data_IF_851026967978
#
_entry.id   IF_851026967978
#
_cell.length_a   1.000
_cell.length_b   1.000
_cell.length_c   1.000
_cell.angle_alpha   90.00
_cell.angle_beta   90.00
_cell.angle_gamma   90.00
#
_symmetry.space_group_name_H-M   'P 1'
#
loop_
_entity.id
_entity.type
_entity.pdbx_description
1 polymer ?
#
# COMPACT_ATOMS: atom_id res chain seq x y z
N UNK A 1 -37.99 -2.41 -23.76
CA UNK A 1 -38.37 -3.64 -24.61
C UNK A 1 -38.14 -5.24 -24.15
N UNK A 2 -39.34 -5.86 -24.80
CA UNK A 2 -39.37 -7.19 -24.14
C UNK A 2 -37.81 -7.85 -24.11
N UNK A 3 -36.77 -7.72 -24.76
CA UNK A 3 -35.59 -7.69 -25.50
C UNK A 3 -34.92 -7.36 -24.70
N UNK A 4 -35.12 -6.02 -24.24
CA UNK A 4 -33.81 -5.22 -23.37
C UNK A 4 -34.46 -5.81 -22.09
N UNK A 5 -35.46 -6.66 -21.56
CA UNK A 5 -35.39 -7.40 -20.41
C UNK A 5 -34.86 -8.56 -20.18
N UNK A 6 -34.84 -9.24 -21.56
CA UNK A 6 -34.30 -10.41 -21.31
C UNK A 6 -32.76 -10.53 -21.59
N UNK A 7 -32.38 -9.87 -22.56
CA UNK A 7 -31.37 -9.67 -21.94
C UNK A 7 -30.68 -8.97 -21.10
N UNK A 8 -30.80 -8.16 -19.40
CA UNK A 8 -30.23 -7.70 -18.45
C UNK A 8 -30.94 -9.02 -17.58
N UNK A 9 -32.14 -9.98 -17.69
CA UNK A 9 -32.09 -10.88 -17.20
C UNK A 9 -30.92 -12.36 -17.06
N UNK A 10 -30.72 -12.13 -18.68
CA UNK A 10 -29.42 -13.10 -19.07
C UNK A 10 -28.58 -13.11 -18.27
N UNK A 11 -27.92 -11.17 -18.32
CA UNK A 11 -26.59 -11.01 -17.74
C UNK A 11 -26.55 -11.28 -15.78
N UNK A 12 -27.96 -10.97 -15.76
CA UNK A 12 -28.45 -11.24 -13.81
C UNK A 12 -27.98 -12.53 -13.24
N UNK A 13 -28.33 -13.30 -14.65
CA UNK A 13 -28.55 -15.01 -14.06
C UNK A 13 -26.66 -15.77 -14.09
N UNK A 14 -26.12 -14.98 -15.64
CA UNK A 14 -24.78 -15.82 -15.40
C UNK A 14 -23.85 -14.94 -14.40
N UNK A 15 -23.98 -13.75 -14.08
CA UNK A 15 -23.95 -13.12 -12.96
C UNK A 15 -23.08 -14.05 -11.60
N UNK A 16 -25.34 -14.32 -11.36
CA UNK A 16 -25.50 -15.04 -10.41
C UNK A 16 -25.07 -16.59 -10.20
N UNK A 17 -24.86 -17.17 -11.45
CA UNK A 17 -24.11 -18.75 -11.74
C UNK A 17 -22.69 -18.29 -11.28
N UNK A 18 -21.77 -17.72 -12.20
CA UNK A 18 -20.26 -17.51 -12.02
C UNK A 18 -20.37 -16.89 -10.32
N UNK A 19 -21.20 -16.24 -9.53
CA UNK A 19 -20.59 -16.06 -8.22
C UNK A 19 -21.19 -17.27 -7.43
N UNK A 20 -21.97 -18.07 -7.29
CA UNK A 20 -22.21 -19.37 -7.02
C UNK A 20 -21.31 -20.62 -7.16
N UNK A 21 -20.48 -20.61 -8.24
CA UNK A 21 -19.20 -21.39 -8.48
C UNK A 21 -18.08 -21.19 -7.90
N UNK A 22 -17.90 -19.56 -7.61
CA UNK A 22 -17.11 -19.29 -7.20
C UNK A 22 -16.87 -19.31 -5.67
N UNK A 23 -18.49 -19.53 -5.24
CA UNK A 23 -18.43 -20.03 -3.48
C UNK A 23 -17.90 -21.44 -3.14
N UNK A 24 -17.43 -22.19 -4.31
CA UNK A 24 -17.39 -23.83 -4.48
C UNK A 24 -18.75 -24.68 -4.46
N UNK A 25 -18.16 -25.99 -4.66
CA UNK A 25 -19.33 -27.08 -5.23
C UNK A 25 -20.38 -26.98 -4.28
N UNK A 26 -21.30 -27.12 -4.21
CA UNK A 26 -22.63 -27.50 -3.94
C UNK A 26 -22.82 -26.35 -2.93
N UNK A 27 -23.00 -24.95 -3.42
CA UNK A 27 -23.52 -23.72 -2.96
C UNK A 27 -24.77 -23.12 -3.30
N UNK A 28 -25.59 -22.41 -3.20
CA UNK A 28 -26.19 -21.29 -4.01
C UNK A 28 -26.14 -20.18 -3.28
N UNK A 29 -25.99 -19.27 -4.13
CA UNK A 29 -26.16 -17.89 -4.45
C UNK A 29 -28.22 -17.21 -4.63
N UNK A 30 -28.34 -16.57 -4.06
CA UNK A 30 -29.62 -15.49 -4.55
C UNK A 30 -28.48 -14.61 -4.59
N UNK A 31 -29.40 -13.86 -5.65
CA UNK A 31 -29.47 -12.81 -6.04
C UNK A 31 -29.35 -11.54 -5.71
N UNK A 32 -28.36 -10.44 -5.28
CA UNK A 32 -28.85 -9.31 -4.95
C UNK A 32 -28.40 -8.36 -5.80
N UNK A 33 -28.97 -6.95 -5.85
CA UNK A 33 -28.76 -6.36 -6.56
C UNK A 33 -27.39 -5.56 -6.54
N UNK A 34 -27.40 -5.10 -4.90
CA UNK A 34 -25.90 -4.54 -4.76
C UNK A 34 -25.13 -5.41 -5.15
N UNK A 35 -24.87 -6.54 -5.24
CA UNK A 35 -23.57 -7.70 -5.49
C UNK A 35 -23.40 -7.50 -6.90
N UNK A 36 -24.69 -7.19 -7.79
CA UNK A 36 -24.72 -7.13 -9.28
C UNK A 36 -24.13 -5.83 -9.71
N UNK A 37 -24.32 -4.52 -9.03
CA UNK A 37 -24.19 -3.79 -9.60
C UNK A 37 -22.69 -3.00 -9.13
N UNK A 38 -22.28 -3.68 -8.20
CA UNK A 38 -20.62 -3.77 -7.67
C UNK A 38 -20.11 -4.55 -8.70
N UNK A 39 -20.58 -5.41 -8.86
CA UNK A 39 -20.08 -6.38 -10.25
C UNK A 39 -19.68 -5.85 -11.79
N UNK A 40 -20.29 -4.65 -12.15
CA UNK A 40 -20.33 -4.04 -13.21
C UNK A 40 -20.00 -2.39 -13.07
N UNK A 41 -19.77 -2.05 -11.75
CA UNK A 41 -18.83 -1.20 -11.41
C UNK A 41 -16.92 -1.47 -11.28
N UNK A 42 -17.14 -2.32 -10.74
CA UNK A 42 -15.56 -3.22 -10.87
C UNK A 42 -15.55 -3.57 -12.29
N UNK A 43 -16.88 -3.77 -13.48
CA UNK A 43 -15.97 -3.93 -14.56
C UNK A 43 -15.83 -2.64 -15.50
N UNK A 44 -15.97 -1.62 -14.98
CA UNK A 44 -16.04 -0.72 -15.81
C UNK A 44 -14.81 0.54 -15.25
N UNK A 45 -14.16 -0.01 -14.04
CA UNK A 45 -13.00 0.20 -13.57
C UNK A 45 -12.66 0.14 -14.07
N UNK A 46 -11.96 -1.58 -14.13
CA UNK A 46 -10.91 -2.21 -14.86
C UNK A 46 -10.51 -2.11 -16.61
N UNK A 47 -12.10 -1.79 -17.06
CA UNK A 47 -11.31 -1.29 -18.42
C UNK A 47 -10.94 -0.22 -18.47
N UNK A 48 -11.54 1.16 -17.20
CA UNK A 48 -10.88 1.63 -17.50
C UNK A 48 -9.53 1.97 -17.26
N UNK A 49 -9.13 1.68 -16.25
CA UNK A 49 -7.71 1.07 -15.60
C UNK A 49 -6.71 0.44 -16.77
N UNK A 50 -7.34 -0.22 -17.67
CA UNK A 50 -6.67 -0.89 -19.03
C UNK A 50 -6.70 0.19 -19.53
N UNK A 51 -7.53 0.82 -19.85
CA UNK A 51 -7.13 1.70 -21.06
C UNK A 51 -6.22 2.81 -21.06
N UNK A 52 -6.01 3.53 -19.30
CA UNK A 52 -5.65 4.40 -19.00
C UNK A 52 -3.89 4.06 -18.43
N UNK A 53 -3.65 2.96 -18.83
CA UNK A 53 -2.10 2.06 -18.65
C UNK A 53 -1.84 2.05 -19.92
N UNK A 54 -2.61 1.58 -20.78
CA UNK A 54 -2.13 1.43 -22.40
C UNK A 54 -1.43 2.87 -22.89
N UNK A 55 -2.69 4.00 -22.34
CA UNK A 55 -2.20 5.65 -22.93
C UNK A 55 -1.11 5.78 -21.86
N UNK A 56 -0.08 4.97 -21.26
CA UNK A 56 0.83 5.72 -20.28
C UNK A 56 0.38 6.41 -18.92
N UNK A 57 -0.62 5.63 -18.37
CA UNK A 57 -0.59 5.70 -17.24
C UNK A 57 -1.97 6.82 -16.94
N UNK A 58 -2.59 7.63 -18.22
CA UNK A 58 -3.37 8.54 -17.97
C UNK A 58 -4.31 8.33 -16.55
N UNK A 59 -4.16 9.36 -15.83
CA UNK A 59 -5.36 9.32 -14.74
C UNK A 59 -4.85 9.01 -13.51
N UNK A 60 -3.31 8.59 -13.50
CA UNK A 60 -3.07 8.16 -12.76
C UNK A 60 -1.71 9.50 -12.15
N UNK A 61 -1.84 9.41 -10.30
CA UNK A 61 -1.16 10.19 -9.82
C UNK A 61 -0.29 10.03 -9.09
N UNK A 62 0.75 10.48 -8.12
CA UNK A 62 0.86 10.20 -6.89
C UNK A 62 1.17 11.22 -6.08
N UNK A 63 0.54 11.25 -5.08
CA UNK A 63 0.69 12.21 -3.99
C UNK A 63 1.72 11.86 -2.68
N UNK A 64 2.34 12.77 -2.04
CA UNK A 64 3.20 12.49 -1.52
C UNK A 64 2.78 12.18 0.23
N UNK A 65 2.59 11.62 1.34
CA UNK A 65 2.72 12.08 2.24
C UNK A 65 3.92 12.08 3.06
N UNK A 66 4.03 13.42 3.73
CA UNK A 66 4.91 13.50 4.91
C UNK A 66 5.42 12.98 5.60
N UNK A 67 6.93 12.26 5.76
CA UNK A 67 7.48 11.64 6.97
C UNK A 67 8.26 13.03 8.33
N UNK A 68 7.79 12.46 9.22
CA UNK A 68 8.39 13.96 9.94
C UNK A 68 9.31 13.21 10.97
N UNK A 69 10.44 13.39 11.48
CA UNK A 69 11.03 13.38 12.16
C UNK A 69 10.21 14.06 13.98
N UNK A 70 10.09 12.80 14.78
CA UNK A 70 9.04 13.07 15.67
C UNK A 70 9.29 14.20 16.36
N UNK A 71 10.63 14.25 16.67
CA UNK A 71 11.27 15.38 17.60
C UNK A 71 11.57 16.42 17.31
N UNK A 72 12.22 16.56 15.98
CA UNK A 72 12.60 18.00 15.42
C UNK A 72 11.76 18.81 14.66
N UNK A 73 10.48 18.29 13.63
CA UNK A 73 9.32 18.16 13.47
C UNK A 73 9.89 18.20 11.71
N UNK A 74 11.31 17.80 11.45
CA UNK A 74 11.21 18.05 10.07
C UNK A 74 11.19 17.16 9.13
N UNK A 75 10.61 17.15 7.77
CA UNK A 75 10.54 16.39 7.19
C UNK A 75 11.88 15.47 7.02
N UNK A 76 11.52 14.44 6.46
CA UNK A 76 13.07 13.57 6.64
C UNK A 76 12.57 12.20 4.90
N UNK A 77 11.36 12.31 4.80
CA UNK A 77 10.74 11.57 4.03
C UNK A 77 9.12 11.91 3.54
N UNK A 78 8.90 11.10 2.58
CA UNK A 78 7.81 10.68 2.19
C UNK A 78 7.07 9.01 1.90
N UNK A 79 5.77 9.10 2.04
CA UNK A 79 5.28 8.03 1.54
C UNK A 79 4.34 8.50 0.21
N UNK A 80 4.98 7.66 -0.93
CA UNK A 80 4.14 7.55 -2.26
C UNK A 80 3.01 6.78 -2.41
N UNK A 81 1.66 7.37 -2.52
CA UNK A 81 0.68 7.33 -2.37
C UNK A 81 0.51 7.25 -4.41
N UNK A 82 -0.46 6.14 -4.86
CA UNK A 82 -1.22 5.99 -6.10
C UNK A 82 -2.83 6.81 -5.61
N UNK A 83 -2.72 7.46 -6.76
CA UNK A 83 -4.25 7.72 -6.65
C UNK A 83 -4.65 8.17 -8.27
N UNK A 84 -6.18 7.63 -8.68
CA UNK A 84 -6.65 7.13 -9.18
C UNK A 84 -8.05 8.20 -9.90
N UNK A 85 -7.94 8.76 -11.27
CA UNK A 85 -9.08 9.66 -11.79
C UNK A 85 -9.33 9.29 -13.14
N UNK A 86 -10.53 8.22 -12.66
CA UNK A 86 -11.22 7.60 -13.88
C UNK A 86 -12.08 8.86 -14.66
N UNK A 87 -11.91 8.78 -15.98
CA UNK A 87 -12.80 9.29 -17.15
C UNK A 87 -14.08 8.87 -17.72
N UNK A 88 -15.08 9.36 -17.22
CA UNK A 88 -16.28 8.88 -17.47
C UNK A 88 -17.75 9.82 -18.64
N UNK A 89 -18.47 9.08 -18.94
CA UNK A 89 -19.23 10.27 -19.69
C UNK A 89 -19.43 11.50 -19.20
N UNK A 90 -20.22 11.45 -18.36
CA UNK A 90 -20.54 12.22 -16.88
C UNK A 90 -19.09 13.60 -16.73
N UNK A 91 -17.86 12.89 -16.56
CA UNK A 91 -16.78 14.17 -16.08
C UNK A 91 -15.84 12.89 -15.35
N UNK A 92 -15.06 13.64 -14.58
CA UNK A 92 -14.20 12.76 -14.11
C UNK A 92 -14.27 12.54 -13.18
N UNK A 93 -14.14 10.96 -12.51
CA UNK A 93 -14.32 10.63 -11.12
C UNK A 93 -13.04 10.28 -10.41
N UNK A 94 -12.98 10.63 -9.70
CA UNK A 94 -11.72 10.13 -8.10
C UNK A 94 -12.42 8.61 -7.68
N UNK A 95 -11.37 8.23 -7.88
CA UNK A 95 -11.65 6.35 -7.23
C UNK A 95 -10.51 6.50 -6.08
N UNK A 96 -11.26 5.63 -4.83
CA UNK A 96 -10.64 5.68 -3.77
C UNK A 96 -9.64 4.23 -4.03
N UNK A 97 -8.63 4.65 -3.26
CA UNK A 97 -7.17 3.20 -3.32
C UNK A 97 -8.02 2.08 -2.96
N UNK A 98 -8.68 1.62 -1.86
CA UNK A 98 -9.87 0.43 -1.53
C UNK A 98 -10.33 0.17 -2.21
N UNK A 99 -10.80 0.91 -3.67
CA UNK A 99 -11.58 0.91 -4.62
C UNK A 99 -10.97 -0.02 -5.87
N UNK A 100 -9.66 0.77 -6.54
CA UNK A 100 -9.30 0.23 -7.18
C UNK A 100 -7.80 -0.68 -7.67
N UNK A 101 -6.91 -0.07 -6.29
CA UNK A 101 -5.85 -1.36 -5.86
C UNK A 101 -6.15 -2.85 -5.82
N UNK A 102 -7.24 -3.10 -5.16
CA UNK A 102 -7.83 -4.88 -5.52
C UNK A 102 -7.87 -5.30 -6.82
N UNK A 103 -8.60 -4.48 -7.67
CA UNK A 103 -8.66 -4.45 -9.09
C UNK A 103 -7.40 -4.88 -9.95
N UNK A 104 -6.39 -3.34 -9.63
CA UNK A 104 -4.83 -3.60 -10.47
C UNK A 104 -4.46 -5.08 -10.01
N UNK A 105 -4.71 -5.52 -8.33
CA UNK A 105 -3.76 -6.72 -8.53
C UNK A 105 -4.63 -7.89 -9.25
N UNK A 106 -5.84 -7.79 -8.95
CA UNK A 106 -6.89 -8.81 -9.74
C UNK A 106 -6.86 -9.50 -10.69
N UNK A 107 -5.98 -8.31 -11.68
CA UNK A 107 -6.46 -7.99 -12.96
C UNK A 107 -4.18 -8.27 -13.65
N UNK A 108 -3.43 -7.87 -12.62
CA UNK A 108 -2.25 -7.99 -12.92
C UNK A 108 -1.52 -6.41 -13.30
N UNK A 109 -2.72 -6.10 -13.57
CA UNK A 109 -2.38 -4.45 -13.77
C UNK A 109 -1.65 -3.53 -12.79
N UNK A 110 -1.68 -3.90 -11.68
CA UNK A 110 -0.43 -3.89 -10.89
C UNK A 110 1.01 -3.26 -11.05
N UNK A 111 0.94 -4.15 -11.66
CA UNK A 111 2.33 -4.33 -12.45
C UNK A 111 2.68 -3.27 -13.40
N UNK A 112 2.29 -2.39 -14.19
CA UNK A 112 2.28 -1.40 -14.63
C UNK A 112 2.24 -0.36 -14.22
N UNK A 113 1.28 -0.12 -13.43
CA UNK A 113 0.77 0.68 -12.23
C UNK A 113 1.73 1.28 -11.24
N UNK A 114 1.89 0.05 -11.04
CA UNK A 114 2.81 0.45 -9.11
C UNK A 114 4.80 0.69 -10.33
N UNK A 115 4.87 0.36 -11.21
CA UNK A 115 6.38 0.74 -11.93
C UNK A 115 6.04 2.43 -12.10
N UNK A 116 5.13 3.18 -12.68
CA UNK A 116 4.58 4.14 -12.81
C UNK A 116 5.51 5.16 -11.85
N UNK A 117 4.53 4.23 -10.24
CA UNK A 117 4.65 4.99 -9.21
C UNK A 117 5.71 5.01 -9.09
N UNK A 118 6.94 3.63 -8.91
CA UNK A 118 7.97 3.90 -8.81
C UNK A 118 8.81 4.71 -9.31
N UNK A 119 8.84 5.13 -10.78
CA UNK A 119 9.54 5.97 -11.32
C UNK A 119 9.16 7.04 -11.19
N UNK A 120 8.05 7.25 -10.42
CA UNK A 120 7.67 9.27 -10.27
C UNK A 120 8.32 9.19 -8.93
N UNK A 121 7.81 7.81 -8.20
CA UNK A 121 8.75 8.56 -6.64
C UNK A 121 10.40 8.52 -6.23
N UNK A 122 10.76 7.77 -7.09
CA UNK A 122 12.48 8.19 -7.70
C UNK A 122 12.41 9.53 -8.19
N UNK A 123 11.94 9.79 -8.99
CA UNK A 123 12.44 11.47 -9.58
C UNK A 123 11.94 12.43 -8.35
N UNK A 124 10.94 12.26 -8.36
CA UNK A 124 10.51 13.33 -6.98
C UNK A 124 11.38 12.78 -5.95
N UNK A 125 11.76 11.57 -5.14
CA UNK A 125 12.90 11.93 -3.97
C UNK A 125 14.52 13.01 -4.61
N UNK A 126 14.59 12.49 -5.98
CA UNK A 126 15.71 13.14 -6.56
C UNK A 126 15.62 14.98 -6.72
N UNK A 127 14.60 15.31 -6.42
CA UNK A 127 14.47 16.57 -6.67
C UNK A 127 14.23 16.93 -4.89
N UNK A 128 13.48 16.49 -4.79
CA UNK A 128 13.59 16.85 -3.31
C UNK A 128 15.15 17.15 -2.62
N UNK A 129 16.30 16.01 -2.95
CA UNK A 129 17.31 15.83 -2.32
C UNK A 129 18.09 17.20 -2.26
N UNK A 130 17.68 17.74 -3.68
CA UNK A 130 18.65 18.94 -3.68
C UNK A 130 18.17 19.82 -2.63
N UNK A 131 17.23 20.04 -1.85
CA UNK A 131 16.84 20.48 -0.07
C UNK A 131 17.11 20.32 0.51
N UNK A 132 16.83 18.95 0.85
CA UNK A 132 16.84 17.60 2.06
C UNK A 132 18.20 16.52 1.32
N UNK A 133 19.10 16.78 1.78
CA UNK A 133 19.73 15.27 0.71
C UNK A 133 19.76 14.14 1.88
N UNK A 134 19.24 13.68 2.71
CA UNK A 134 18.85 12.48 3.29
C UNK A 134 17.19 12.42 2.76
N UNK A 135 16.48 13.03 2.23
CA UNK A 135 15.40 12.60 2.21
C UNK A 135 15.28 11.17 1.37
N UNK A 136 13.73 10.73 2.17
CA UNK A 136 13.63 9.48 1.55
C UNK A 136 12.58 8.96 1.10
N UNK A 137 12.17 8.03 0.19
CA UNK A 137 10.77 7.73 0.04
C UNK A 137 10.25 6.49 -0.32
N UNK A 138 9.38 6.50 0.51
CA UNK A 138 8.01 4.92 0.58
C UNK A 138 7.35 4.74 -0.61
N UNK A 139 8.20 3.35 -1.09
CA UNK A 139 6.97 2.74 -1.83
C UNK A 139 6.17 1.92 -1.92
N UNK A 140 4.91 1.77 -1.97
CA UNK A 140 4.14 0.31 -1.59
C UNK A 140 4.05 -0.78 -2.60
N UNK A 141 4.72 -1.81 -2.10
CA UNK A 141 5.00 -3.32 -3.31
C UNK A 141 3.84 -3.97 -2.80
N UNK A 142 3.06 -4.73 -3.28
CA UNK A 142 1.93 -5.99 -3.14
C UNK A 142 3.02 -6.84 -3.81
N UNK A 143 2.28 -8.27 -2.69
CA UNK A 143 2.85 -9.65 -3.02
C UNK A 143 3.02 -10.06 -4.45
N UNK A 144 1.52 -9.39 -5.16
CA UNK A 144 1.31 -9.96 -6.69
C UNK A 144 2.32 -9.40 -7.93
N UNK A 145 3.60 -8.53 -7.51
CA UNK A 145 4.21 -7.61 -7.80
C UNK A 145 5.41 -8.50 -7.41
N UNK A 146 5.60 -8.83 -6.16
CA UNK A 146 7.06 -9.43 -6.61
C UNK A 146 6.86 -10.94 -6.61
N UNK A 147 6.21 -11.43 -6.69
CA UNK A 147 5.85 -13.11 -7.50
C UNK A 147 5.78 -12.95 -9.08
N UNK A 148 5.12 -12.02 -9.86
CA UNK A 148 5.29 -11.63 -10.90
C UNK A 148 5.64 -10.62 -11.88
N UNK A 149 6.10 -9.54 -11.23
CA UNK A 149 6.63 -8.92 -12.11
C UNK A 149 8.56 -8.09 -12.33
N UNK A 150 9.12 -8.97 -11.48
CA UNK A 150 10.31 -9.30 -11.55
C UNK A 150 10.66 -7.92 -10.88
N UNK A 151 9.85 -6.90 -9.81
CA UNK A 151 10.10 -5.16 -9.20
C UNK A 151 11.45 -5.82 -8.47
N UNK A 152 11.79 -6.36 -8.29
CA UNK A 152 13.93 -5.98 -7.77
C UNK A 152 14.49 -5.32 -8.64
N UNK A 153 14.60 -6.25 -9.65
CA UNK A 153 15.35 -5.07 -10.83
C UNK A 153 14.91 -3.73 -11.32
N UNK A 154 13.46 -3.50 -11.39
CA UNK A 154 13.02 -2.29 -11.46
C UNK A 154 13.16 -1.58 -10.22
N UNK A 155 13.28 -2.24 -9.47
CA UNK A 155 13.58 -0.95 -7.93
C UNK A 155 15.08 -0.61 -8.24
N UNK A 156 16.02 -1.28 -8.37
CA UNK A 156 17.22 -1.41 -8.50
C UNK A 156 17.54 -0.05 -9.99
N UNK A 157 17.14 -0.23 -10.69
CA UNK A 157 17.02 0.37 -11.93
C UNK A 157 16.56 2.21 -11.99
N UNK A 158 15.46 2.02 -10.98
CA UNK A 158 14.95 3.19 -10.70
C UNK A 158 15.95 4.15 -9.94
N UNK A 159 16.64 3.31 -9.01
CA UNK A 159 17.43 3.89 -7.91
C UNK A 159 18.77 4.51 -8.61
N UNK A 160 19.46 3.57 -9.72
CA UNK A 160 20.34 3.96 -10.61
C UNK A 160 20.22 5.04 -11.66
N UNK A 161 18.99 4.85 -11.86
CA UNK A 161 18.39 5.91 -13.57
C UNK A 161 18.08 7.28 -12.85
N UNK A 162 18.37 7.67 -11.57
CA UNK A 162 17.44 8.90 -11.16
C UNK A 162 18.78 9.06 -9.87
N UNK A 163 19.97 8.70 -10.04
CA UNK A 163 21.15 8.83 -9.44
C UNK A 163 20.85 8.98 -8.10
N UNK A 164 20.06 7.86 -7.31
CA UNK A 164 19.87 7.59 -5.73
C UNK A 164 20.83 6.87 -5.53
N UNK A 165 20.94 7.22 -4.19
CA UNK A 165 21.76 5.40 -3.01
C UNK A 165 19.98 4.96 -2.84
N UNK A 166 20.76 3.80 -2.76
CA UNK A 166 19.77 2.64 -2.69
C UNK A 166 18.86 3.07 -1.63
N UNK A 167 19.44 3.30 -0.12
CA UNK A 167 18.74 3.78 0.79
C UNK A 167 17.47 4.90 1.07
N UNK A 168 17.26 5.43 -0.24
CA UNK A 168 16.46 6.44 -0.56
C UNK A 168 15.53 6.07 -0.68
N UNK A 169 15.31 4.90 -1.29
CA UNK A 169 14.01 4.29 -1.65
C UNK A 169 13.94 3.43 -0.86
N UNK A 170 12.73 2.91 0.21
CA UNK A 170 11.91 2.27 1.20
C UNK A 170 10.93 1.38 0.73
N UNK A 171 10.94 0.22 1.15
CA UNK A 171 10.16 -0.56 0.14
C UNK A 171 9.32 -1.33 0.99
N UNK A 172 8.06 -0.45 1.49
CA UNK A 172 6.84 -0.69 1.96
C UNK A 172 5.82 -1.80 1.89
N UNK A 173 5.58 -2.62 2.74
CA UNK A 173 4.89 -3.83 2.96
C UNK A 173 3.68 -4.33 3.84
N UNK A 174 2.93 -4.15 4.16
CA UNK A 174 1.53 -4.50 4.69
C UNK A 174 2.16 -6.08 5.70
N UNK A 175 2.00 -6.06 6.74
CA UNK A 175 1.89 -6.86 8.01
C UNK A 175 1.78 -8.55 7.07
N UNK A 176 0.49 -8.76 6.73
CA UNK A 176 -0.41 -9.51 6.00
C UNK A 176 0.64 -10.41 5.05
N UNK A 177 0.89 -9.29 4.12
CA UNK A 177 2.01 -9.39 2.85
C UNK A 177 3.23 -10.36 3.05
N UNK A 178 3.21 -10.48 4.63
CA UNK A 178 4.71 -11.41 4.87
C UNK A 178 4.49 -12.56 5.33
N UNK A 179 3.05 -13.06 5.42
CA UNK A 179 2.56 -14.40 5.75
C UNK A 179 2.82 -15.45 5.12
N UNK A 180 3.22 -15.31 3.86
CA UNK A 180 3.60 -16.46 2.83
C UNK A 180 5.39 -15.97 2.39
N UNK A 181 6.08 -16.43 3.23
CA UNK A 181 7.65 -16.50 2.77
C UNK A 181 8.29 -17.36 1.63
N UNK A 182 7.64 -17.35 0.52
CA UNK A 182 7.67 -18.08 -0.39
C UNK A 182 9.43 -17.55 -1.12
N UNK A 183 9.37 -18.77 -2.00
CA UNK A 183 11.23 -18.83 -2.48
C UNK A 183 11.39 -17.61 -3.21
N UNK A 184 10.25 -17.33 -4.04
CA UNK A 184 10.13 -15.90 -4.63
C UNK A 184 10.61 -14.53 -4.14
N UNK A 185 9.17 -14.53 -2.62
CA UNK A 185 9.92 -13.48 -2.05
C UNK A 185 11.53 -13.53 -1.12
N UNK A 186 11.92 -14.66 -0.57
CA UNK A 186 12.94 -14.71 0.19
C UNK A 186 14.21 -14.20 -0.81
N UNK A 187 14.24 -14.33 -1.95
CA UNK A 187 15.01 -14.04 -3.43
C UNK A 187 14.91 -12.41 -3.68
N UNK A 188 13.56 -12.61 -3.80
CA UNK A 188 13.38 -10.62 -3.56
C UNK A 188 14.03 -10.27 -2.60
N UNK A 189 13.65 -10.25 -1.28
CA UNK A 189 14.49 -9.71 -0.11
C UNK A 189 16.02 -9.82 0.01
N UNK A 190 16.52 -11.00 -0.32
CA UNK A 190 18.14 -10.94 -0.65
C UNK A 190 19.05 -10.29 -1.68
N UNK A 191 18.22 -9.59 -2.75
CA UNK A 191 18.44 -8.92 -3.10
C UNK A 191 18.46 -7.47 -3.13
N UNK A 192 17.41 -6.75 -2.49
CA UNK A 192 17.08 -5.49 -1.83
C UNK A 192 18.13 -5.69 -0.90
N UNK A 193 17.88 -6.24 -0.13
CA UNK A 193 18.97 -6.43 1.39
C UNK A 193 20.58 -6.60 0.59
N UNK A 194 20.97 -7.01 -0.32
CA UNK A 194 22.43 -7.12 -0.72
C UNK A 194 22.79 -5.46 -1.43
N UNK A 195 21.47 -4.84 -1.83
CA UNK A 195 21.95 -3.81 -2.58
C UNK A 195 21.01 -2.37 -1.94
N UNK A 196 21.36 -2.63 -0.48
CA UNK A 196 21.34 -1.45 0.68
C UNK A 196 19.90 -1.25 0.53
N UNK A 197 18.79 -1.47 0.03
CA UNK A 197 17.41 -1.00 -0.21
C UNK A 197 16.74 -1.73 1.06
N UNK A 198 16.28 -0.53 1.79
CA UNK A 198 15.37 -0.78 2.89
C UNK A 198 13.80 -1.43 3.03
N UNK A 199 13.62 -1.72 3.74
CA UNK A 199 12.45 -2.14 4.19
C UNK A 199 11.18 -1.52 4.61
N UNK A 200 10.17 -1.48 4.92
CA UNK A 200 9.71 -0.69 5.78
C UNK A 200 7.91 -1.63 6.27
N UNK A 201 7.84 -1.91 7.44
CA UNK A 201 6.64 -3.01 7.91
C UNK A 201 5.25 -1.93 7.82
N UNK A 202 4.02 -1.99 7.17
CA UNK A 202 3.21 -0.97 7.56
C UNK A 202 2.00 -1.94 7.88
N UNK A 203 1.01 -0.97 8.67
CA UNK A 203 -0.12 -1.44 9.23
C UNK A 203 -0.39 -2.34 10.59
N UNK A 204 0.95 -1.86 11.11
CA UNK A 204 1.45 -3.12 12.39
C UNK A 204 0.33 -2.66 13.60
N UNK A 205 -0.12 -3.77 13.91
CA UNK A 205 -1.05 -3.63 15.08
C UNK A 205 -2.34 -3.83 14.83
N UNK A 206 -3.15 -3.93 13.34
CA UNK A 206 -4.62 -4.14 12.70
C UNK A 206 -5.01 -5.75 12.83
N UNK A 207 -4.28 -6.42 13.07
CA UNK A 207 -4.04 -8.05 13.04
C UNK A 207 -3.77 -8.76 13.62
N UNK A 208 -3.13 -10.24 13.20
CA UNK A 208 -2.07 -10.87 14.09
C UNK A 208 -1.14 -10.65 13.77
N UNK A 209 -0.51 -9.62 14.43
CA UNK A 209 0.71 -9.24 14.29
C UNK A 209 1.90 -10.31 14.94
N UNK A 210 2.52 -10.44 13.46
CA UNK A 210 2.92 -11.83 13.43
C UNK A 210 5.31 -10.84 14.09
N UNK A 211 5.24 -11.30 15.06
CA UNK A 211 6.27 -10.68 15.83
C UNK A 211 7.74 -11.05 14.83
N UNK A 212 7.20 -12.76 14.42
CA UNK A 212 8.33 -13.20 13.85
C UNK A 212 8.88 -12.26 12.04
N UNK A 213 7.42 -11.62 11.41
CA UNK A 213 8.09 -10.09 10.48
C UNK A 213 8.76 -9.31 10.76
N UNK A 214 9.09 -9.38 11.87
CA UNK A 214 10.11 -7.96 12.90
C UNK A 214 11.47 -8.70 12.62
N UNK A 215 11.32 -9.95 12.99
CA UNK A 215 13.05 -10.71 13.40
C UNK A 215 12.99 -11.09 11.86
N UNK A 216 12.67 -11.39 11.15
CA UNK A 216 12.95 -12.32 10.17
C UNK A 216 13.10 -11.09 8.69
N UNK A 217 12.79 -9.72 8.56
CA UNK A 217 12.67 -8.52 7.96
C UNK A 217 13.91 -7.79 7.76
N UNK A 218 14.01 -7.56 9.32
CA UNK A 218 14.91 -6.38 9.91
C UNK A 218 14.23 -5.14 9.33
N UNK A 219 13.49 -4.79 9.11
CA UNK A 219 12.71 -3.63 8.40
C UNK A 219 13.92 -2.62 9.30
N UNK A 220 14.38 -1.27 8.66
CA UNK A 220 14.56 0.12 8.63
C UNK A 220 13.79 0.84 9.81
N UNK A 221 12.08 0.77 9.97
CA UNK A 221 11.56 0.70 10.39
C UNK A 221 9.96 0.36 10.17
N UNK A 222 8.79 0.19 11.65
CA UNK A 222 7.79 -0.56 11.49
C UNK A 222 6.80 0.91 11.64
N UNK A 223 5.69 1.10 10.95
CA UNK A 223 4.71 1.84 11.18
C UNK A 223 3.54 1.15 11.94
N UNK A 224 3.15 1.74 13.14
CA UNK A 224 1.93 2.04 14.08
C UNK A 224 1.06 2.05 12.90
N UNK A 225 -0.15 1.89 12.52
CA UNK A 225 -1.52 1.85 12.04
C UNK A 225 -1.94 2.97 12.72
N UNK A 226 -2.57 4.12 12.06
CA UNK A 226 -3.50 5.05 12.90
C UNK A 226 -5.22 4.67 13.68
N UNK A 227 -5.66 3.20 13.32
CA UNK A 227 -6.33 3.31 13.73
C UNK A 227 -6.31 2.36 15.33
N UNK A 228 -4.93 1.59 15.32
CA UNK A 228 -4.50 1.43 16.72
C UNK A 228 -4.04 2.32 17.24
N UNK A 229 -3.14 3.15 16.81
CA UNK A 229 -2.59 4.72 17.49
C UNK A 229 -4.28 5.37 18.27
N UNK A 230 -5.29 5.99 17.61
CA UNK A 230 -6.23 6.40 17.81
C UNK A 230 -7.02 6.13 18.86
N UNK A 231 -6.89 4.34 18.84
CA UNK A 231 -7.45 3.50 20.10
C UNK A 231 -6.47 3.88 21.39
N UNK A 232 -5.38 3.63 21.03
CA UNK A 232 -4.38 3.58 22.18
C UNK A 232 -4.32 5.40 22.55
N UNK A 233 -4.68 6.29 22.12
CA UNK A 233 -5.03 7.65 22.69
C UNK A 233 -6.28 7.51 23.51
N UNK A 234 -7.15 6.51 23.23
CA UNK A 234 -8.35 6.88 23.89
C UNK A 234 -8.80 5.80 25.16
N UNK A 235 -7.74 5.12 25.43
CA UNK A 235 -8.12 3.56 26.43
C UNK A 235 -6.46 3.81 27.03
N UNK A 236 -6.77 4.22 28.33
CA UNK A 236 -5.17 3.68 29.04
C UNK A 236 -4.54 2.61 29.02
N UNK A 237 -4.99 1.19 28.86
CA UNK A 237 -4.76 0.06 28.55
C UNK A 237 -4.17 -0.28 27.30
N UNK A 238 -4.78 0.47 26.60
CA UNK A 238 -4.10 0.27 24.79
C UNK A 238 -3.00 1.12 24.61
N UNK A 239 -2.85 2.39 25.52
CA UNK A 239 -1.45 3.51 25.64
C UNK A 239 -0.61 2.64 26.40
N UNK A 240 -0.99 2.05 27.16
CA UNK A 240 0.35 1.12 27.79
C UNK A 240 0.74 -0.08 26.76
N UNK A 241 0.11 -0.70 25.98
CA UNK A 241 0.26 -1.93 25.22
C UNK A 241 1.25 -1.02 24.17
N UNK A 242 0.24 0.23 23.86
CA UNK A 242 1.52 0.81 22.54
C UNK A 242 2.65 1.01 22.81
N UNK A 243 2.76 1.61 24.18
CA UNK A 243 4.43 2.02 24.88
C UNK A 243 5.47 0.44 24.69
N UNK A 244 4.58 -0.21 25.16
CA UNK A 244 5.07 -1.76 25.39
C UNK A 244 5.84 -2.01 23.89
N UNK A 245 4.89 -1.57 23.19
CA UNK A 245 5.49 -2.03 21.56
C UNK A 245 6.68 -1.49 21.28
N UNK A 246 6.52 -0.15 21.06
CA UNK A 246 7.64 0.82 20.92
C UNK A 246 8.68 0.81 21.87
N UNK A 247 8.50 0.07 23.30
CA UNK A 247 9.65 -0.49 23.62
C UNK A 247 11.11 -1.67 23.26
N UNK A 248 9.60 -2.59 22.93
CA UNK A 248 10.03 -3.88 22.66
C UNK A 248 10.81 -3.59 21.00
N UNK A 249 10.51 -2.98 20.26
CA UNK A 249 10.76 -2.91 18.56
C UNK A 249 12.36 -1.82 18.58
N UNK A 250 12.52 -0.67 19.62
CA UNK A 250 13.29 -0.01 20.08
C UNK A 250 14.71 -0.89 20.42
N UNK A 251 14.45 -1.77 21.53
CA UNK A 251 15.32 -2.94 22.53
C UNK A 251 15.90 -3.92 21.32
N UNK A 252 15.38 -4.18 19.33
CA UNK A 252 16.04 -4.74 18.89
C UNK A 252 16.67 -3.92 17.63
N UNK A 253 16.69 -2.74 18.14
CA UNK A 253 17.16 -1.61 16.94
C UNK A 253 16.34 -1.05 15.97
N UNK A 254 14.95 -1.41 15.87
CA UNK A 254 14.26 -0.88 14.84
C UNK A 254 13.67 0.57 15.01
N UNK A 255 13.34 1.50 14.34
CA UNK A 255 12.55 2.99 14.16
C UNK A 255 11.20 2.28 14.11
N UNK A 256 10.41 3.44 14.85
CA UNK A 256 9.35 3.71 14.72
C UNK A 256 8.33 4.96 13.91
N UNK A 257 7.60 4.38 13.08
CA UNK A 257 6.68 5.58 12.64
C UNK A 257 5.27 5.57 12.95
N UNK A 258 4.77 6.25 13.32
CA UNK A 258 3.45 6.46 14.72
C UNK A 258 2.68 7.09 13.35
N UNK A 259 1.23 6.44 12.98
CA UNK A 259 0.48 7.33 11.81
C UNK A 259 -0.49 7.84 12.74
N UNK A 260 -1.52 8.81 12.36
CA UNK A 260 -2.85 9.32 12.21
C UNK A 260 -2.66 10.58 13.69
N UNK A 261 -1.21 10.74 13.52
CA UNK A 261 -0.94 11.90 14.60
C UNK A 261 -1.87 13.29 13.74
N UNK A 262 -3.07 13.53 14.85
CA UNK A 262 -3.95 14.74 14.23
C UNK A 262 -4.22 15.70 15.17
N UNK A 263 -3.51 15.51 16.36
CA UNK A 263 -3.61 16.86 17.15
C UNK A 263 -2.17 16.86 17.86
N UNK A 264 -1.81 18.09 18.57
CA UNK A 264 -0.74 18.32 19.32
C UNK A 264 -0.22 17.75 20.40
N UNK A 265 -1.27 17.34 21.34
CA UNK A 265 -1.20 16.94 22.47
C UNK A 265 -0.81 15.26 21.99
N UNK A 266 -1.36 14.96 20.78
CA UNK A 266 -1.32 13.41 20.46
C UNK A 266 0.56 13.43 20.43
N UNK A 267 0.73 14.36 19.17
CA UNK A 267 2.66 14.37 19.07
C UNK A 267 3.26 14.88 20.42
N UNK A 268 2.82 15.23 21.52
CA UNK A 268 3.50 15.39 22.90
C UNK A 268 3.41 14.16 23.34
N UNK A 269 2.41 13.10 23.14
CA UNK A 269 2.58 11.74 23.95
C UNK A 269 3.62 11.06 23.15
N UNK A 270 4.25 11.38 21.79
CA UNK A 270 4.48 10.54 20.94
C UNK A 270 6.60 10.95 20.94
N UNK A 271 6.47 11.92 21.37
CA UNK A 271 8.11 12.69 21.78
C UNK A 271 7.82 11.83 23.06
N UNK A 272 7.42 11.71 24.18
CA UNK A 272 7.35 11.33 25.44
C UNK A 272 7.66 9.39 25.43
N UNK A 273 6.69 9.11 24.41
CA UNK A 273 7.10 7.65 24.11
C UNK A 273 8.44 7.17 23.25
N UNK A 274 9.30 8.14 22.77
CA UNK A 274 10.57 8.08 21.83
C UNK A 274 10.54 7.85 20.65
N UNK A 275 8.62 7.91 20.41
CA UNK A 275 8.73 7.60 18.64
C UNK A 275 9.63 8.26 17.65
N UNK A 276 10.28 7.66 17.00
CA UNK A 276 11.29 8.05 15.89
C UNK A 276 10.19 8.94 14.78
N UNK A 277 9.64 8.82 14.41
CA UNK A 277 8.75 9.28 12.91
C UNK A 277 7.49 9.25 13.47
N UNK A 278 6.80 10.13 12.88
CA UNK A 278 5.43 10.93 12.21
C UNK A 278 5.03 10.54 10.96
#
# INVERSE_FOLDING_TARGET
TVAEGYEECRKKFEFSLKKAKRMGKNNIYFYRQEDYEKFQRNGRIISALRSSIANGCEGFEVYYQPIVDCVSGRVIGAEALMRYTMVTEEGKEWLSPVEFIPLLEKTGLIIPAGRFVLDEAAKMCREIQQYIPEFSVNVNISCYQIEHGKIADKILTAVRDNGLTPNRICIEMTESGFIDMTPVFCKFRKVLEENGIQFVIDDFGTGYSNLHCISDMNPGYVKMDKDFTAKAMSCERDYELFKKIIEMVHSIGIHICVEGIEKEDWHLKMKELQADYL
#
